data_IF_913023576623
#
_entry.id   IF_913023576623
#
_cell.length_a   1.000
_cell.length_b   1.000
_cell.length_c   1.000
_cell.angle_alpha   90.00
_cell.angle_beta   90.00
_cell.angle_gamma   90.00
#
_symmetry.space_group_name_H-M   'P 1'
#
loop_
_entity.id
_entity.type
_entity.pdbx_description
1 polymer ?
#
# COMPACT_ATOMS: atom_id res chain seq x y z
N UNK A 1 -12.77 -63.06 28.94
CA UNK A 1 -12.16 -61.92 27.65
C UNK A 1 -13.23 -61.05 27.07
N UNK A 2 -13.10 -60.08 27.64
CA UNK A 2 -14.45 -59.03 27.15
C UNK A 2 -13.27 -57.45 26.38
N UNK A 3 -12.98 -57.62 25.25
CA UNK A 3 -12.29 -56.11 25.08
C UNK A 3 -13.56 -55.11 24.85
N UNK A 4 -13.46 -54.41 25.76
CA UNK A 4 -14.12 -53.02 25.54
C UNK A 4 -13.68 -51.96 24.79
N UNK A 5 -14.55 -51.45 23.35
CA UNK A 5 -13.57 -50.61 22.92
C UNK A 5 -14.51 -49.14 23.03
N UNK A 6 -13.19 -48.41 23.96
CA UNK A 6 -13.79 -47.21 24.23
C UNK A 6 -13.62 -46.15 22.82
N UNK A 7 -14.83 -45.94 22.09
CA UNK A 7 -14.75 -45.31 21.16
C UNK A 7 -14.28 -43.62 21.53
N UNK A 8 -13.64 -42.65 21.58
CA UNK A 8 -13.19 -42.04 21.90
C UNK A 8 -13.45 -41.03 20.62
N UNK A 9 -14.91 -40.36 20.37
CA UNK A 9 -15.14 -39.16 20.23
C UNK A 9 -14.42 -37.83 20.37
N UNK A 10 -12.94 -37.44 19.57
CA UNK A 10 -12.59 -36.43 19.41
C UNK A 10 -13.69 -35.52 18.60
N UNK A 11 -14.46 -34.55 19.70
CA UNK A 11 -15.24 -33.63 18.76
C UNK A 11 -14.06 -32.07 18.85
N UNK A 12 -13.77 -32.68 17.01
CA UNK A 12 -13.12 -31.06 17.09
C UNK A 12 -13.80 -29.88 16.78
N UNK A 13 -13.85 -28.89 17.92
CA UNK A 13 -14.50 -27.74 17.42
C UNK A 13 -13.63 -27.31 16.52
N UNK A 14 -13.94 -26.94 15.55
CA UNK A 14 -14.01 -25.90 14.53
C UNK A 14 -14.20 -24.65 15.08
N UNK A 15 -13.10 -24.12 15.68
CA UNK A 15 -13.22 -22.64 16.21
C UNK A 15 -13.23 -21.73 15.09
N UNK A 16 -14.18 -21.42 14.17
CA UNK A 16 -14.57 -19.91 13.12
C UNK A 16 -13.58 -19.06 13.91
N UNK A 17 -12.51 -19.00 13.70
CA UNK A 17 -11.67 -17.31 13.90
C UNK A 17 -11.98 -16.56 12.60
N UNK A 18 -13.05 -15.73 13.79
CA UNK A 18 -13.62 -14.58 12.80
C UNK A 18 -12.89 -13.58 12.94
N UNK A 19 -11.95 -13.29 11.75
CA UNK A 19 -10.82 -11.72 12.02
C UNK A 19 -11.82 -10.97 11.78
N UNK A 20 -11.20 -10.38 13.73
CA UNK A 20 -11.34 -8.70 14.07
C UNK A 20 -11.26 -7.44 13.22
N UNK A 21 -12.30 -7.73 12.27
CA UNK A 21 -12.18 -6.58 11.50
C UNK A 21 -13.35 -5.85 10.31
N UNK A 22 -12.74 -5.21 9.51
CA UNK A 22 -13.42 -4.51 8.15
C UNK A 22 -12.64 -5.37 6.76
N UNK A 23 -13.08 -5.65 6.41
CA UNK A 23 -12.89 -6.18 4.90
C UNK A 23 -13.37 -5.07 3.66
N UNK A 24 -12.33 -4.99 2.56
CA UNK A 24 -12.41 -3.68 1.93
C UNK A 24 -11.70 -4.20 0.63
N UNK A 25 -13.18 -4.05 -0.80
CA UNK A 25 -12.84 -5.17 -2.13
C UNK A 25 -13.87 -4.01 -3.21
N UNK A 26 -12.88 -3.65 -3.83
CA UNK A 26 -11.40 -3.62 -4.35
C UNK A 26 -11.18 -2.19 -3.39
N UNK A 27 -9.49 -2.69 -3.32
CA UNK A 27 -9.03 -1.79 -2.69
C UNK A 27 -8.25 -0.25 -3.48
N UNK A 28 -8.28 -0.64 -4.48
CA UNK A 28 -7.75 0.29 -5.36
C UNK A 28 -9.01 0.49 -6.34
N UNK A 29 -9.76 1.38 -7.01
CA UNK A 29 -10.40 1.75 -7.96
C UNK A 29 -9.68 2.73 -9.32
N UNK A 30 -10.18 1.81 -10.62
CA UNK A 30 -9.88 2.21 -11.74
C UNK A 30 -10.54 2.69 -12.45
N UNK A 31 -11.03 4.19 -12.87
CA UNK A 31 -12.10 4.55 -13.51
C UNK A 31 -10.96 5.02 -14.89
N UNK A 32 -12.06 4.23 -16.11
CA UNK A 32 -11.85 4.39 -17.41
C UNK A 32 -12.80 5.33 -18.03
N UNK A 33 -12.78 6.31 -18.71
CA UNK A 33 -13.77 7.25 -19.51
C UNK A 33 -13.04 8.40 -20.15
N UNK A 34 -14.37 8.96 -20.72
CA UNK A 34 -13.75 10.08 -21.75
C UNK A 34 -14.84 11.50 -21.20
N UNK A 35 -13.86 12.72 -21.29
CA UNK A 35 -14.54 13.62 -20.87
C UNK A 35 -15.80 13.49 -21.27
N UNK A 36 -16.94 14.12 -20.58
CA UNK A 36 -17.93 14.50 -20.20
C UNK A 36 -19.01 12.94 -19.82
N UNK A 37 -18.42 12.28 -19.49
CA UNK A 37 -18.95 10.80 -18.88
C UNK A 37 -18.94 10.56 -17.61
N UNK A 38 -19.94 9.33 -17.30
CA UNK A 38 -19.96 8.86 -15.92
C UNK A 38 -20.01 7.62 -15.47
N UNK A 39 -18.97 7.65 -14.89
CA UNK A 39 -18.22 5.85 -14.94
C UNK A 39 -18.92 5.56 -13.22
N UNK A 40 -18.93 4.12 -12.87
CA UNK A 40 -19.77 3.46 -11.86
C UNK A 40 -18.73 2.47 -11.33
N UNK A 41 -18.79 2.42 -10.47
CA UNK A 41 -17.93 1.06 -9.79
C UNK A 41 -18.17 0.27 -8.44
N UNK A 42 -18.62 -0.56 -7.82
CA UNK A 42 -18.51 -1.27 -6.92
C UNK A 42 -18.00 -1.15 -5.62
N UNK A 43 -18.20 -1.13 -4.52
CA UNK A 43 -17.01 -1.29 -3.55
C UNK A 43 -17.80 -2.17 -2.19
N UNK A 44 -17.24 -2.99 -2.34
CA UNK A 44 -17.86 -3.98 -1.29
C UNK A 44 -17.18 -4.27 0.15
N UNK A 45 -18.03 -3.69 0.79
CA UNK A 45 -17.33 -3.88 2.62
C UNK A 45 -18.39 -5.38 3.09
N UNK A 46 -17.20 -5.63 4.22
CA UNK A 46 -17.83 -7.09 4.95
C UNK A 46 -17.24 -7.02 6.33
N UNK A 47 -18.43 -7.01 7.57
CA UNK A 47 -17.83 -6.58 8.81
C UNK A 47 -17.71 -8.13 9.39
N UNK A 48 -16.14 -8.32 9.66
CA UNK A 48 -15.87 -9.65 10.53
C UNK A 48 -15.96 -9.48 11.87
N UNK A 49 -16.15 -8.32 12.45
CA UNK A 49 -16.08 -7.98 13.74
C UNK A 49 -17.54 -8.83 14.25
N UNK A 50 -17.25 -8.63 15.95
CA UNK A 50 -19.01 -9.30 16.49
C UNK A 50 -19.60 -8.18 16.50
N UNK A 51 -19.48 -6.52 16.76
CA UNK A 51 -20.03 -5.65 16.64
C UNK A 51 -20.47 -4.23 15.55
N UNK A 52 -21.56 -3.90 15.31
CA UNK A 52 -21.81 -2.90 14.97
C UNK A 52 -20.65 -2.39 14.24
N UNK A 53 -20.69 -1.74 12.95
CA UNK A 53 -19.46 -0.83 12.51
C UNK A 53 -20.28 0.38 11.85
N UNK A 54 -20.10 1.47 11.96
CA UNK A 54 -20.89 2.88 11.51
C UNK A 54 -19.45 3.70 11.03
N UNK A 55 -19.65 3.71 9.53
CA UNK A 55 -18.74 4.91 8.98
C UNK A 55 -19.39 5.94 8.20
N UNK A 56 -18.42 6.93 8.14
CA UNK A 56 -18.36 8.09 7.60
C UNK A 56 -17.48 8.31 6.56
N UNK A 57 -17.74 8.70 5.06
CA UNK A 57 -17.28 8.70 4.14
C UNK A 57 -16.74 9.71 3.57
N UNK A 58 -15.25 10.34 3.49
CA UNK A 58 -14.35 11.46 3.01
C UNK A 58 -13.46 11.15 1.69
N UNK A 59 -13.63 12.59 1.10
CA UNK A 59 -12.63 12.23 0.05
C UNK A 59 -11.63 13.33 0.39
N UNK A 60 -10.37 12.81 -0.30
CA UNK A 60 -9.29 13.27 0.46
C UNK A 60 -8.38 13.43 -1.21
N UNK A 61 -7.62 13.98 -1.22
CA UNK A 61 -6.18 14.16 -1.86
C UNK A 61 -4.99 13.53 -1.02
N UNK A 62 -4.32 13.02 -2.66
CA UNK A 62 -2.85 12.26 -1.80
C UNK A 62 -1.88 12.51 -2.31
N UNK A 63 -0.60 12.62 -2.45
CA UNK A 63 0.56 12.00 -2.87
C UNK A 63 1.41 11.23 -2.09
N UNK A 64 2.45 11.06 -2.62
CA UNK A 64 3.84 10.44 -2.00
C UNK A 64 5.20 11.23 -1.82
N UNK A 65 5.38 11.70 -0.92
CA UNK A 65 7.48 12.32 -0.56
C UNK A 65 8.15 11.06 -1.16
N UNK A 66 9.33 12.05 -1.11
CA UNK A 66 10.42 11.21 -1.62
C UNK A 66 11.00 10.03 -1.08
N UNK A 67 10.13 9.59 0.08
CA UNK A 67 10.45 8.22 0.35
C UNK A 67 9.35 7.18 -0.08
N UNK A 68 8.34 7.48 -0.52
CA UNK A 68 7.09 7.44 -0.77
C UNK A 68 5.75 6.83 0.14
N UNK A 69 6.03 8.08 1.18
CA UNK A 69 5.24 8.10 2.55
C UNK A 69 4.07 8.86 1.83
N UNK A 70 2.92 8.29 1.90
CA UNK A 70 1.65 8.73 1.69
C UNK A 70 1.68 10.38 2.79
N UNK A 71 0.78 11.39 1.72
CA UNK A 71 0.28 12.34 2.19
C UNK A 71 -0.47 12.39 1.62
N UNK A 72 -1.83 13.03 3.04
CA UNK A 72 -3.12 13.44 2.46
C UNK A 72 -3.17 14.98 3.02
N UNK A 73 -4.12 15.78 1.63
CA UNK A 73 -4.75 16.91 2.09
C UNK A 73 -5.86 16.80 1.95
N UNK A 74 -6.50 17.84 2.18
CA UNK A 74 -8.33 18.73 2.01
C UNK A 74 -8.58 18.33 0.28
N UNK A 75 -9.94 18.14 0.18
CA UNK A 75 -9.94 17.90 -1.52
C UNK A 75 -9.52 19.58 -2.27
N UNK A 76 -9.43 19.41 -3.34
CA UNK A 76 -8.83 20.54 -4.08
C UNK A 76 -7.22 20.42 -3.86
N UNK A 77 -6.57 20.22 -2.69
CA UNK A 77 -5.05 20.39 -2.73
C UNK A 77 -4.23 19.96 -3.51
N UNK A 78 -4.48 18.60 -3.57
CA UNK A 78 -4.00 18.15 -4.48
C UNK A 78 -3.21 18.10 -6.05
N UNK A 79 -2.39 18.18 -6.83
CA UNK A 79 -2.04 18.98 -8.18
C UNK A 79 -2.72 18.16 -9.01
N UNK A 80 -2.86 16.89 -9.07
CA UNK A 80 -3.61 15.79 -9.88
C UNK A 80 -5.15 15.09 -9.08
N UNK A 81 -5.53 15.93 -8.55
CA UNK A 81 -6.81 15.43 -7.56
C UNK A 81 -7.75 15.12 -8.59
N UNK A 82 -8.51 14.02 -8.35
CA UNK A 82 -10.03 13.74 -9.31
C UNK A 82 -10.96 14.08 -7.92
N UNK A 83 -11.11 13.72 -6.84
CA UNK A 83 -11.92 14.28 -5.44
C UNK A 83 -12.71 14.81 -5.58
N UNK A 84 -13.18 15.76 -6.68
CA UNK A 84 -14.12 16.81 -6.73
C UNK A 84 -14.97 16.38 -7.87
N UNK A 85 -14.90 15.18 -8.97
CA UNK A 85 -15.26 14.64 -9.79
C UNK A 85 -16.37 13.23 -9.36
N UNK A 86 -16.24 12.76 -8.23
CA UNK A 86 -15.84 11.38 -7.04
C UNK A 86 -17.71 11.95 -6.55
N UNK A 87 -18.57 11.01 -6.40
CA UNK A 87 -19.87 10.80 -5.64
C UNK A 87 -20.39 9.32 -4.97
N UNK A 88 -20.88 9.22 -4.22
CA UNK A 88 -21.28 7.71 -3.90
C UNK A 88 -22.63 7.95 -3.42
N UNK A 89 -22.88 6.48 -3.44
CA UNK A 89 -24.62 6.19 -3.40
C UNK A 89 -24.75 6.84 -1.81
N UNK A 90 -24.14 6.78 -1.33
CA UNK A 90 -24.28 6.63 -0.03
C UNK A 90 -22.87 7.17 0.79
N UNK A 91 -22.72 8.53 1.83
CA UNK A 91 -22.02 8.90 2.32
C UNK A 91 -21.98 8.43 3.87
N UNK A 92 -22.53 7.50 4.60
CA UNK A 92 -22.65 6.78 5.47
C UNK A 92 -23.00 4.97 5.68
N UNK A 93 -21.98 4.49 6.15
CA UNK A 93 -22.28 3.21 5.90
C UNK A 93 -22.50 2.45 7.49
N UNK A 94 -23.40 1.72 7.56
CA UNK A 94 -23.54 0.85 8.85
C UNK A 94 -23.87 -0.37 8.42
N UNK A 95 -22.84 -1.54 8.93
CA UNK A 95 -22.82 -2.51 8.84
C UNK A 95 -22.64 -3.11 10.30
N UNK A 96 -24.05 -4.59 10.25
CA UNK A 96 -24.01 -4.91 11.31
C UNK A 96 -22.85 -6.68 11.48
N UNK A 97 -22.72 -7.20 12.59
CA UNK A 97 -21.90 -8.46 12.78
C UNK A 97 -21.55 -9.24 11.66
N UNK A 98 -20.77 -9.44 10.89
CA UNK A 98 -21.16 -10.29 9.61
C UNK A 98 -21.31 -10.16 8.17
N UNK A 99 -22.29 -8.69 8.08
CA UNK A 99 -22.54 -8.23 6.91
C UNK A 99 -21.75 -8.16 6.37
N UNK A 100 -22.39 -8.08 5.10
CA UNK A 100 -21.54 -7.43 3.75
C UNK A 100 -22.39 -6.43 2.74
N UNK A 101 -21.76 -4.92 2.26
CA UNK A 101 -22.49 -4.37 1.96
C UNK A 101 -22.00 -3.69 0.53
N UNK A 102 -22.42 -3.17 -0.26
CA UNK A 102 -21.62 -2.11 -1.44
C UNK A 102 -22.26 -1.22 -1.18
N UNK A 103 -21.24 0.08 -1.66
CA UNK A 103 -21.75 1.36 -2.26
C UNK A 103 -21.19 1.44 -3.29
N UNK A 104 -21.49 2.09 -4.24
CA UNK A 104 -21.42 2.53 -5.22
C UNK A 104 -20.67 4.11 -5.32
N UNK A 105 -19.37 3.49 -5.90
CA UNK A 105 -18.82 5.31 -6.48
C UNK A 105 -18.65 5.81 -7.63
N UNK A 106 -19.04 6.36 -8.22
CA UNK A 106 -19.29 7.22 -9.55
C UNK A 106 -18.27 8.48 -9.70
N UNK A 107 -17.35 8.53 -10.82
CA UNK A 107 -17.03 9.29 -11.29
C UNK A 107 -17.73 10.35 -12.81
N UNK A 108 -17.85 11.14 -12.12
CA UNK A 108 -18.18 12.29 -13.55
C UNK A 108 -16.83 12.96 -14.38
N UNK A 109 -16.45 12.56 -14.99
CA UNK A 109 -15.29 13.21 -16.05
C UNK A 109 -15.27 14.42 -16.51
N UNK A 110 -14.64 15.57 -16.00
CA UNK A 110 -15.27 17.17 -16.59
C UNK A 110 -14.97 17.15 -17.88
N UNK A 111 -15.82 18.06 -19.03
CA UNK A 111 -15.89 18.45 -20.14
C UNK A 111 -14.37 18.99 -20.61
N UNK A 112 -14.02 19.86 -19.75
CA UNK A 112 -12.50 20.43 -19.92
C UNK A 112 -10.84 19.71 -19.43
N UNK A 113 -10.69 18.86 -19.43
CA UNK A 113 -9.89 18.10 -19.48
C UNK A 113 -8.74 18.45 -20.50
N UNK A 114 -7.77 19.28 -19.74
CA UNK A 114 -6.84 19.75 -20.73
C UNK A 114 -5.46 19.10 -21.08
N UNK A 115 -5.56 17.77 -20.44
CA UNK A 115 -4.57 16.67 -20.80
C UNK A 115 -4.91 15.71 -20.53
N UNK A 116 -4.06 14.54 -21.27
CA UNK A 116 -4.39 13.43 -20.40
C UNK A 116 -3.23 13.02 -19.79
N UNK A 117 -3.59 13.10 -18.43
CA UNK A 117 -2.88 12.62 -17.52
C UNK A 117 -4.03 11.77 -16.28
N UNK A 118 -3.28 11.00 -15.53
CA UNK A 118 -3.88 10.39 -14.59
C UNK A 118 -3.69 11.31 -13.09
N UNK A 119 -5.14 11.37 -13.03
CA UNK A 119 -5.61 12.14 -11.48
C UNK A 119 -5.71 10.98 -10.46
N UNK A 120 -5.89 11.22 -9.31
CA UNK A 120 -5.82 10.21 -8.40
C UNK A 120 -6.81 11.28 -6.83
N UNK A 121 -7.16 10.51 -6.32
CA UNK A 121 -7.32 10.84 -4.30
C UNK A 121 -7.96 9.28 -3.85
N UNK A 122 -8.30 9.58 -2.69
CA UNK A 122 -8.25 8.83 -1.43
C UNK A 122 -9.79 9.01 -0.96
N UNK A 123 -10.40 8.29 -0.83
CA UNK A 123 -11.60 7.44 -0.32
C UNK A 123 -11.88 7.03 0.73
N UNK A 124 -11.53 7.63 2.19
CA UNK A 124 -11.54 6.99 3.26
C UNK A 124 -13.04 7.07 3.84
N UNK A 125 -13.44 5.76 4.98
CA UNK A 125 -14.51 5.66 5.49
C UNK A 125 -13.79 5.29 7.02
N UNK A 126 -13.97 6.07 7.77
CA UNK A 126 -13.83 6.21 9.14
C UNK A 126 -14.69 6.01 10.04
N UNK A 127 -14.73 5.21 10.77
CA UNK A 127 -15.34 4.56 11.98
C UNK A 127 -16.22 5.59 12.85
N UNK A 128 -16.79 5.79 12.98
CA UNK A 128 -17.94 7.17 13.79
C UNK A 128 -18.46 6.46 15.23
N UNK A 129 -18.67 5.09 15.47
CA UNK A 129 -19.37 4.60 16.25
C UNK A 129 -17.55 4.07 16.98
N UNK A 130 -17.68 4.36 18.47
CA UNK A 130 -16.61 3.72 19.35
C UNK A 130 -17.27 2.08 19.30
N UNK A 131 -15.91 1.17 19.39
CA UNK A 131 -16.11 0.20 19.66
C UNK A 131 -15.42 0.04 21.62
N UNK A 132 -16.03 -1.31 21.77
CA UNK A 132 -15.50 -1.20 23.33
C UNK A 132 -14.54 -1.08 23.77
N UNK A 133 -13.81 -0.26 24.46
CA UNK A 133 -12.99 0.42 25.17
C UNK A 133 -11.90 -0.65 25.78
N UNK A 134 -10.70 -1.12 25.06
CA UNK A 134 -9.67 -2.61 24.67
C UNK A 134 -9.28 -1.37 26.11
N UNK A 135 -8.40 -2.67 27.19
CA UNK A 135 -7.81 -2.00 28.17
C UNK A 135 -6.56 -2.62 28.25
N UNK A 136 -5.52 -2.38 27.95
CA UNK A 136 -4.07 -2.74 28.02
C UNK A 136 -3.42 -2.13 29.07
N UNK A 137 -2.86 -3.00 29.64
CA UNK A 137 -2.19 -2.37 31.61
C UNK A 137 -2.54 -1.34 31.79
N UNK A 138 -3.98 -1.57 32.20
CA UNK A 138 -4.87 -0.39 33.05
C UNK A 138 -5.05 0.77 32.65
N UNK A 139 -4.42 1.32 31.34
CA UNK A 139 -4.88 2.20 30.00
C UNK A 139 -6.13 1.75 29.30
N UNK A 140 -7.18 2.85 29.13
CA UNK A 140 -8.62 2.77 28.21
C UNK A 140 -7.94 3.30 26.76
N UNK A 141 -7.88 2.27 25.98
CA UNK A 141 -7.29 2.68 24.70
C UNK A 141 -8.95 2.50 23.63
N UNK A 142 -9.11 4.33 23.18
CA UNK A 142 -10.14 3.70 22.38
C UNK A 142 -9.50 3.63 20.96
N UNK A 143 -9.91 2.81 20.00
CA UNK A 143 -8.99 2.23 18.92
C UNK A 143 -10.21 2.54 17.34
N UNK A 144 -10.34 3.48 16.84
CA UNK A 144 -11.00 3.66 15.66
C UNK A 144 -10.44 3.25 14.19
N UNK A 145 -11.11 2.60 13.60
CA UNK A 145 -10.87 1.99 12.03
C UNK A 145 -11.10 2.89 11.10
N UNK A 146 -10.33 3.12 10.55
CA UNK A 146 -9.77 3.99 9.13
C UNK A 146 -8.95 3.44 8.01
N UNK A 147 -10.02 3.20 6.82
CA UNK A 147 -9.81 2.12 5.41
C UNK A 147 -9.86 3.57 4.16
N UNK A 148 -8.68 3.21 3.90
CA UNK A 148 -8.62 4.25 2.66
C UNK A 148 -8.53 3.24 1.22
N UNK A 149 -9.58 3.81 0.39
CA UNK A 149 -9.65 3.38 -1.11
C UNK A 149 -8.81 4.03 -1.87
N UNK A 150 -8.14 3.50 -2.89
CA UNK A 150 -7.30 4.50 -3.51
C UNK A 150 -8.05 4.78 -4.89
N UNK A 151 -8.67 6.00 -5.50
CA UNK A 151 -9.09 6.27 -6.34
C UNK A 151 -8.75 6.84 -7.43
N UNK A 152 -8.79 6.28 -8.90
CA UNK A 152 -7.36 6.63 -10.11
C UNK A 152 -8.44 6.96 -11.45
N UNK A 153 -8.36 7.85 -12.39
CA UNK A 153 -8.48 8.41 -13.41
C UNK A 153 -7.84 8.20 -14.04
N UNK A 154 -7.58 7.29 -15.48
CA UNK A 154 -6.77 6.32 -16.40
C UNK A 154 -7.61 7.60 -17.59
N UNK A 155 -6.87 7.91 -18.48
CA UNK A 155 -7.89 8.78 -19.28
C UNK A 155 -6.80 7.71 -20.38
N UNK A 156 -7.53 7.60 -21.89
CA UNK A 156 -6.80 6.61 -22.93
C UNK A 156 -5.86 7.38 -23.46
N UNK A 157 -4.78 6.22 -24.31
CA UNK A 157 -2.99 7.45 -24.77
C UNK A 157 -2.22 7.80 -23.74
N UNK A 158 -2.71 6.94 -22.22
CA UNK A 158 -0.97 7.48 -21.47
C UNK A 158 -0.26 6.03 -21.82
N UNK A 159 0.82 6.69 -22.11
CA UNK A 159 2.24 6.02 -22.01
C UNK A 159 2.57 5.70 -20.77
N UNK A 160 2.73 4.09 -20.72
CA UNK A 160 2.79 3.29 -19.47
C UNK A 160 4.57 3.75 -18.43
N UNK A 161 5.36 3.71 -19.94
CA UNK A 161 6.67 3.89 -19.33
C UNK A 161 7.27 2.74 -18.75
N UNK A 162 8.56 2.73 -17.79
CA UNK A 162 9.00 2.06 -16.92
C UNK A 162 9.98 2.46 -15.76
N UNK A 163 10.13 2.12 -14.86
CA UNK A 163 10.82 2.12 -13.59
C UNK A 163 12.13 2.16 -13.89
N UNK A 164 13.21 3.18 -13.82
CA UNK A 164 14.55 2.91 -14.26
C UNK A 164 15.21 3.36 -12.56
N UNK A 165 16.38 2.88 -12.74
CA UNK A 165 17.61 3.93 -11.34
C UNK A 165 18.27 4.70 -11.69
N UNK A 166 17.84 5.76 -11.25
CA UNK A 166 19.14 7.04 -10.94
C UNK A 166 20.28 7.21 -9.91
N UNK A 167 20.08 5.98 -8.95
CA UNK A 167 20.96 6.42 -8.10
C UNK A 167 21.10 5.44 -7.46
N UNK A 168 22.50 4.67 -6.94
CA UNK A 168 22.88 3.90 -5.53
C UNK A 168 23.58 4.81 -4.87
N UNK A 169 23.44 4.73 -3.36
CA UNK A 169 24.57 5.16 -2.74
C UNK A 169 24.69 4.19 -1.40
N UNK A 170 25.68 4.49 -1.00
CA UNK A 170 26.01 3.97 0.54
C UNK A 170 26.10 5.33 1.26
N UNK A 171 24.92 5.48 1.86
CA UNK A 171 25.05 6.72 2.68
C UNK A 171 25.69 6.46 4.33
N UNK A 172 26.28 5.28 4.68
CA UNK A 172 27.45 5.21 5.86
C UNK A 172 26.56 4.55 6.69
N UNK A 173 26.90 4.86 8.46
CA UNK A 173 26.52 4.87 9.15
C UNK A 173 25.44 5.87 9.61
N UNK A 174 24.10 5.69 10.26
CA UNK A 174 23.13 6.51 10.98
C UNK A 174 22.88 5.94 11.70
N UNK A 175 22.15 6.78 12.61
CA UNK A 175 21.24 6.42 13.66
C UNK A 175 19.92 6.61 13.62
N UNK A 176 19.41 5.19 13.63
CA UNK A 176 17.49 5.18 13.41
C UNK A 176 17.31 5.06 14.92
N UNK A 177 16.13 5.57 15.21
CA UNK A 177 15.43 4.60 16.53
C UNK A 177 16.32 4.33 17.54
N UNK A 178 17.51 4.53 17.96
CA UNK A 178 17.90 4.40 18.98
C UNK A 178 19.06 3.64 18.74
N UNK A 179 19.12 3.12 17.56
CA UNK A 179 20.31 2.19 17.09
C UNK A 179 21.22 2.13 15.61
N UNK A 180 22.93 2.20 15.84
CA UNK A 180 22.85 2.22 14.84
C UNK A 180 22.74 1.77 13.89
N UNK A 181 22.76 1.59 12.11
CA UNK A 181 22.97 1.05 11.38
C UNK A 181 24.08 1.72 9.68
N UNK A 182 23.77 0.73 8.84
CA UNK A 182 24.71 1.28 7.78
C UNK A 182 23.19 1.28 6.66
N UNK A 183 22.76 2.66 6.50
CA UNK A 183 22.20 2.61 5.28
C UNK A 183 22.45 3.05 3.86
N UNK A 184 22.35 2.00 2.99
CA UNK A 184 21.95 2.05 1.36
C UNK A 184 20.65 2.78 0.75
N UNK A 185 21.20 2.88 -0.40
CA UNK A 185 19.50 4.04 -0.68
C UNK A 185 19.96 3.64 -2.28
N UNK A 186 18.94 3.20 -3.03
CA UNK A 186 18.27 3.32 -4.62
C UNK A 186 17.67 4.45 -4.55
N UNK A 187 17.60 5.09 -5.62
CA UNK A 187 16.63 6.27 -5.67
C UNK A 187 16.23 5.82 -7.76
N UNK A 188 15.19 5.41 -7.50
CA UNK A 188 14.13 5.33 -8.79
C UNK A 188 13.17 6.50 -9.38
N UNK A 189 12.77 6.48 -10.51
CA UNK A 189 12.02 7.29 -11.19
C UNK A 189 11.08 6.18 -12.10
N UNK A 190 9.82 6.76 -12.16
CA UNK A 190 8.77 6.27 -12.99
C UNK A 190 8.70 7.47 -14.39
N UNK A 191 9.35 6.62 -14.91
CA UNK A 191 9.50 7.23 -16.78
C UNK A 191 8.07 7.74 -17.15
N UNK A 192 6.82 6.81 -16.73
CA UNK A 192 5.65 6.64 -17.13
C UNK A 192 4.31 8.04 -16.98
N UNK A 193 3.16 7.92 -17.36
CA UNK A 193 2.43 8.34 -17.37
C UNK A 193 1.59 7.60 -16.19
N UNK A 194 0.92 6.51 -15.62
CA UNK A 194 0.51 6.01 -15.41
C UNK A 194 1.48 5.27 -13.98
N UNK A 195 0.49 4.94 -13.51
CA UNK A 195 1.33 4.85 -11.66
C UNK A 195 1.60 3.20 -11.40
N UNK A 196 2.50 2.84 -11.19
CA UNK A 196 3.41 1.39 -11.20
C UNK A 196 3.51 0.87 -9.77
N UNK A 197 3.40 -0.25 -9.39
CA UNK A 197 4.11 -1.12 -8.64
C UNK A 197 5.00 -2.19 -8.51
N UNK A 198 5.84 -2.05 -8.08
CA UNK A 198 7.44 -2.73 -8.06
C UNK A 198 8.17 -3.46 -6.87
N UNK A 199 8.93 -4.27 -6.73
CA UNK A 199 9.45 -4.60 -5.40
C UNK A 199 11.60 -4.52 -5.72
N UNK A 200 11.43 -3.78 -5.37
CA UNK A 200 13.17 -3.55 -4.83
C UNK A 200 13.43 -4.27 -4.06
N UNK A 201 14.52 -5.75 -4.30
CA UNK A 201 15.20 -6.49 -3.96
C UNK A 201 16.39 -6.35 -3.92
N UNK A 202 17.63 -6.34 -2.69
CA UNK A 202 18.87 -6.02 -2.52
C UNK A 202 19.42 -7.86 -2.58
N UNK A 203 20.74 -7.64 -3.01
CA UNK A 203 21.59 -8.42 -2.77
C UNK A 203 22.97 -8.59 -2.25
N UNK A 204 23.14 -8.58 -1.06
CA UNK A 204 24.90 -8.35 -0.53
C UNK A 204 25.38 -9.50 -0.43
N UNK A 205 26.65 -9.25 -1.20
CA UNK A 205 27.71 -10.49 -0.79
C UNK A 205 28.80 -9.90 -0.91
N UNK A 206 29.73 -10.88 0.19
CA UNK A 206 30.75 -10.52 0.53
C UNK A 206 31.83 -11.19 -0.58
N UNK A 207 32.79 -10.33 -0.99
CA UNK A 207 33.42 -10.61 -2.09
C UNK A 207 34.59 -11.55 -1.54
N UNK A 208 35.06 -11.28 -0.32
CA UNK A 208 36.20 -12.44 0.08
C UNK A 208 35.36 -13.44 0.43
N UNK A 209 34.41 -14.03 0.96
CA UNK A 209 33.62 -15.32 1.50
C UNK A 209 32.90 -15.78 1.12
N UNK A 210 32.04 -14.68 -0.24
CA UNK A 210 30.73 -15.15 -1.18
C UNK A 210 30.02 -15.62 -0.19
N UNK A 211 29.58 -15.17 0.57
CA UNK A 211 28.51 -15.21 1.95
C UNK A 211 27.65 -14.20 1.74
N UNK A 212 26.27 -14.39 1.38
CA UNK A 212 25.30 -13.66 1.24
C UNK A 212 24.62 -12.88 2.54
N UNK A 213 24.11 -12.05 2.58
CA UNK A 213 23.45 -11.19 3.54
C UNK A 213 22.22 -11.40 3.33
N UNK A 214 21.09 -11.86 4.19
CA UNK A 214 19.99 -11.97 4.06
C UNK A 214 18.76 -10.54 3.93
N UNK A 215 18.03 -9.98 2.84
CA UNK A 215 17.77 -8.71 2.67
C UNK A 215 16.15 -8.95 2.40
N UNK A 216 15.86 -8.63 2.89
CA UNK A 216 14.07 -8.32 2.43
C UNK A 216 13.69 -7.36 1.55
N UNK A 217 13.08 -7.89 0.53
CA UNK A 217 12.82 -7.10 -0.76
C UNK A 217 11.70 -5.95 0.13
N UNK A 218 11.53 -5.06 -1.04
CA UNK A 218 10.71 -3.27 -0.43
C UNK A 218 9.81 -3.34 -1.49
N UNK A 219 8.69 -3.17 -0.86
CA UNK A 219 7.23 -2.96 -2.49
C UNK A 219 7.44 -1.93 -2.71
N UNK A 220 7.80 -1.38 -3.31
CA UNK A 220 7.32 0.07 -3.95
C UNK A 220 6.01 0.62 -5.13
N UNK A 221 5.28 1.80 -4.83
CA UNK A 221 4.48 2.21 -5.24
C UNK A 221 4.27 2.99 -6.15
N UNK A 222 4.57 4.20 -7.24
CA UNK A 222 4.91 5.25 -7.44
C UNK A 222 3.91 6.01 -8.10
N UNK A 223 3.47 6.98 -8.30
CA UNK A 223 3.18 8.01 -8.92
C UNK A 223 3.76 8.14 -10.14
N UNK A 224 2.75 8.98 -11.52
CA UNK A 224 3.66 9.09 -12.39
C UNK A 224 4.61 10.02 -12.30
N UNK A 225 5.53 9.80 -13.15
CA UNK A 225 6.87 10.76 -13.46
C UNK A 225 7.31 11.14 -12.08
N UNK A 226 6.98 10.06 -11.07
CA UNK A 226 7.49 10.71 -9.34
C UNK A 226 9.20 9.28 -9.71
N UNK A 227 9.85 10.35 -8.67
CA UNK A 227 11.10 10.20 -8.09
C UNK A 227 11.32 9.61 -6.91
N UNK A 228 11.24 8.61 -6.20
CA UNK A 228 11.34 8.03 -4.70
C UNK A 228 13.06 7.17 -4.74
N UNK A 229 13.05 7.58 -3.55
CA UNK A 229 14.48 6.67 -2.50
C UNK A 229 13.65 5.61 -1.64
N UNK A 230 14.70 4.25 -2.51
CA UNK A 230 14.12 3.02 -1.62
C UNK A 230 15.82 2.92 -0.65
N UNK A 231 15.28 2.57 0.64
CA UNK A 231 16.07 2.85 1.98
C UNK A 231 16.45 1.44 2.50
N UNK A 232 17.57 0.68 2.73
CA UNK A 232 17.84 -0.46 3.27
C UNK A 232 19.07 -0.33 4.86
N UNK A 233 18.29 -0.90 5.61
CA UNK A 233 19.46 -0.39 6.83
C UNK A 233 20.09 -2.09 7.16
N UNK A 234 21.42 -2.12 7.12
CA UNK A 234 22.01 -3.06 7.26
C UNK A 234 22.95 -3.02 8.54
N UNK A 235 23.21 -4.15 8.88
CA UNK A 235 24.15 -4.25 10.48
C UNK A 235 25.18 -3.13 10.23
N UNK A 236 25.38 -2.66 11.60
CA UNK A 236 26.40 -1.72 11.82
C UNK A 236 27.48 -1.97 11.99
N UNK A 237 28.09 -3.56 12.04
CA UNK A 237 29.41 -4.07 12.53
C UNK A 237 29.78 -4.62 11.23
N UNK A 238 29.17 -4.66 10.02
CA UNK A 238 29.46 -5.36 8.68
C UNK A 238 30.92 -4.45 8.05
N UNK A 239 32.32 -5.27 7.71
CA UNK A 239 33.24 -5.04 7.61
C UNK A 239 33.61 -6.43 6.69
N UNK A 240 34.73 -5.58 5.53
CA UNK A 240 35.32 -6.43 4.27
C UNK A 240 34.51 -5.37 3.31
N UNK A 241 34.92 -5.97 2.31
CA UNK A 241 33.95 -5.53 0.78
C UNK A 241 33.00 -6.77 0.13
N UNK A 242 31.90 -5.71 0.00
CA UNK A 242 30.57 -6.26 -1.13
C UNK A 242 30.42 -5.85 -1.60
N UNK A 243 29.91 -7.01 -2.76
CA UNK A 243 28.62 -6.73 -4.22
C UNK A 243 27.67 -6.32 -3.44
N UNK A 244 27.15 -4.77 -3.71
CA UNK A 244 25.62 -4.70 -3.14
C UNK A 244 25.16 -5.03 -4.82
N UNK A 245 23.62 -5.85 -4.91
CA UNK A 245 23.24 -5.70 -6.26
C UNK A 245 21.65 -4.83 -5.75
N UNK A 246 21.18 -4.18 -6.56
CA UNK A 246 19.94 -4.00 -6.16
C UNK A 246 18.90 -4.25 -7.63
N UNK A 247 18.01 -5.26 -7.52
CA UNK A 247 17.03 -5.65 -8.17
C UNK A 247 15.97 -5.18 -8.37
N UNK A 248 15.30 -4.03 -9.50
CA UNK A 248 13.87 -3.49 -9.44
C UNK A 248 13.12 -4.80 -10.20
N UNK A 249 11.65 -5.16 -10.12
CA UNK A 249 11.29 -5.94 -10.53
C UNK A 249 9.77 -5.26 -10.66
N UNK A 250 9.15 -4.92 -11.55
CA UNK A 250 7.82 -3.99 -12.10
C UNK A 250 6.56 -5.08 -12.74
N UNK A 251 7.02 -6.52 -12.52
CA UNK A 251 6.15 -7.45 -13.13
C UNK A 251 6.62 -8.10 -14.40
N UNK A 252 5.84 -9.00 -14.84
CA UNK A 252 6.04 -9.85 -15.85
C UNK A 252 6.42 -8.89 -16.99
N UNK A 253 5.60 -7.95 -17.40
CA UNK A 253 5.54 -7.54 -18.61
C UNK A 253 6.67 -5.97 -18.91
N UNK A 254 7.10 -6.14 -17.96
CA UNK A 254 8.18 -5.12 -17.62
C UNK A 254 9.94 -5.84 -17.63
N UNK A 255 11.40 -5.56 -18.48
CA UNK A 255 12.24 -5.87 -18.29
C UNK A 255 12.65 -5.71 -16.66
N UNK A 256 13.39 -6.51 -15.66
CA UNK A 256 14.17 -6.29 -14.61
C UNK A 256 15.24 -5.81 -14.68
N UNK A 257 15.37 -4.56 -14.21
CA UNK A 257 16.71 -3.29 -13.93
C UNK A 257 17.40 -3.96 -13.09
N UNK A 258 18.84 -3.71 -13.58
CA UNK A 258 19.73 -4.56 -11.98
C UNK A 258 20.68 -2.84 -11.87
N UNK A 259 20.90 -2.85 -11.02
CA UNK A 259 22.28 -1.53 -9.75
C UNK A 259 22.86 -2.74 -9.44
N UNK A 260 24.50 -2.28 -9.70
CA UNK A 260 25.27 -2.31 -8.56
C UNK A 260 26.17 -1.32 -8.38
N UNK A 261 26.90 -1.94 -7.20
CA UNK A 261 27.81 -1.16 -6.17
C UNK A 261 29.02 -2.17 -5.53
N UNK A 262 30.00 -1.69 -5.72
CA UNK A 262 31.02 -2.06 -4.82
C UNK A 262 31.21 -1.36 -3.81
N UNK A 263 31.10 -1.81 -1.86
CA UNK A 263 30.93 -0.82 -1.02
C UNK A 263 32.20 -1.26 -0.10
N UNK A 264 33.34 -0.75 0.75
CA UNK A 264 34.00 -1.47 1.37
C UNK A 264 33.97 -0.81 3.26
N UNK A 265 33.17 -1.70 3.91
CA UNK A 265 33.26 -0.99 5.49
C UNK A 265 34.51 -1.50 6.13
#
# INVERSE_FOLDING_TARGET
MKYLFALFFLYSTVTLVFGQGISVSPSRVFFKGEAGQTVSQAITFQNGSNGTLDFVAQFKDWDRDSLGVKRYYPTGGGRHSNAEWLSLSESTLRLAPGESKSVVLSMTIPLANHAPLLTNSMLFFTQANEQSKMIRQGVAVNVLLEVGIQVYHVPSGLTAGDLEFLAFEDRGRIEQAGRVVRRMAVKVKNTGQINKDAYVRFELTSIESGAEIPVKAVAVAMLPEAEQWIQLDLPADLTGRYLAVAILDAGRQYDLKVAEKEITY
#
